data_IF_008167365733
#
_entry.id   IF_008167365733
#
_cell.length_a   1.000
_cell.length_b   1.000
_cell.length_c   1.000
_cell.angle_alpha   90.00
_cell.angle_beta   90.00
_cell.angle_gamma   90.00
#
_symmetry.space_group_name_H-M   'P 1'
#
loop_
_entity.id
_entity.type
_entity.pdbx_description
1 polymer ?
#
# COMPACT_ATOMS: atom_id res chain seq x y z
N UNK A 1 -12.86 4.57 -22.49
CA UNK A 1 -13.21 5.22 -21.31
C UNK A 1 -11.76 5.47 -20.64
N UNK A 2 -10.71 5.51 -21.35
CA UNK A 2 -9.13 6.05 -21.02
C UNK A 2 -9.01 7.63 -21.01
N UNK A 3 -9.82 7.99 -21.50
CA UNK A 3 -9.88 9.48 -21.92
C UNK A 3 -11.10 10.15 -21.00
N UNK A 4 -11.35 9.51 -20.18
CA UNK A 4 -11.80 10.42 -19.24
C UNK A 4 -13.34 11.38 -19.45
N UNK A 5 -13.79 11.16 -20.98
CA UNK A 5 -14.75 12.09 -21.46
C UNK A 5 -16.03 11.88 -21.64
N UNK A 6 -16.45 10.53 -20.91
CA UNK A 6 -17.61 10.05 -21.04
C UNK A 6 -18.65 11.09 -19.97
N UNK A 7 -19.72 11.58 -20.73
CA UNK A 7 -20.47 12.51 -20.28
C UNK A 7 -21.56 11.76 -19.12
N UNK A 8 -21.89 10.68 -19.11
CA UNK A 8 -22.57 9.98 -18.08
C UNK A 8 -21.53 9.04 -17.44
N UNK A 9 -19.98 9.10 -16.66
CA UNK A 9 -19.34 8.63 -16.32
C UNK A 9 -18.74 9.29 -14.96
N UNK A 10 -19.25 9.51 -13.76
CA UNK A 10 -18.86 10.03 -13.08
C UNK A 10 -17.72 9.84 -12.04
N UNK A 11 -16.79 10.36 -11.64
CA UNK A 11 -15.79 10.10 -10.61
C UNK A 11 -15.55 10.93 -9.25
N UNK A 12 -15.74 9.84 -8.24
CA UNK A 12 -15.37 10.74 -7.04
C UNK A 12 -14.37 10.50 -6.43
N UNK A 13 -13.35 11.37 -6.20
CA UNK A 13 -12.02 11.46 -6.28
C UNK A 13 -11.91 12.87 -4.85
N UNK A 14 -11.14 12.52 -4.01
CA UNK A 14 -10.52 13.81 -2.96
C UNK A 14 -10.07 15.20 -3.79
N UNK A 15 -10.38 16.32 -3.75
CA UNK A 15 -10.29 17.76 -4.46
C UNK A 15 -8.64 17.56 -4.49
N UNK A 16 -7.54 18.16 -5.11
CA UNK A 16 -6.25 18.51 -5.01
C UNK A 16 -6.24 19.20 -3.44
N UNK A 17 -5.07 18.12 -2.81
CA UNK A 17 -4.84 18.38 -1.35
C UNK A 17 -6.02 18.22 -0.32
N UNK A 18 -6.52 17.53 -0.46
CA UNK A 18 -7.42 16.77 0.44
C UNK A 18 -7.29 15.12 0.43
N UNK A 19 -7.13 14.71 1.24
CA UNK A 19 -7.38 13.12 1.88
C UNK A 19 -8.73 12.91 2.11
N UNK A 20 -9.94 13.43 2.18
CA UNK A 20 -11.11 13.28 2.23
C UNK A 20 -12.09 13.50 1.38
N UNK A 21 -13.43 12.21 0.96
CA UNK A 21 -14.08 13.20 0.39
C UNK A 21 -15.33 13.77 0.94
N UNK A 22 -15.72 14.94 0.81
CA UNK A 22 -16.62 15.72 1.44
C UNK A 22 -17.96 15.88 0.87
N UNK A 23 -18.89 16.31 1.69
CA UNK A 23 -20.20 16.40 1.45
C UNK A 23 -20.58 16.96 0.11
N UNK A 24 -19.79 18.28 -0.09
CA UNK A 24 -20.08 18.83 -1.83
C UNK A 24 -19.90 17.99 -2.74
N UNK A 25 -18.42 17.43 -2.53
CA UNK A 25 -18.73 16.56 -3.94
C UNK A 25 -19.73 15.38 -4.27
N UNK A 26 -19.90 15.01 -2.87
CA UNK A 26 -21.67 13.76 -2.94
C UNK A 26 -22.39 14.87 -3.70
N UNK A 27 -22.76 15.49 -3.30
CA UNK A 27 -24.06 16.51 -3.45
C UNK A 27 -24.01 17.28 -4.74
N UNK A 28 -23.02 17.98 -5.78
CA UNK A 28 -22.56 18.01 -6.78
C UNK A 28 -22.60 16.95 -8.15
N UNK A 29 -22.58 15.77 -7.56
CA UNK A 29 -22.51 14.27 -8.40
C UNK A 29 -24.46 14.31 -8.32
N UNK A 30 -25.02 13.87 -7.20
CA UNK A 30 -26.00 13.85 -7.11
C UNK A 30 -26.90 14.44 -7.66
N UNK A 31 -26.74 15.82 -7.89
CA UNK A 31 -27.77 16.95 -8.76
C UNK A 31 -27.69 16.53 -9.84
N UNK A 32 -26.62 16.34 -10.74
CA UNK A 32 -26.10 15.74 -12.14
C UNK A 32 -26.99 14.03 -12.42
N UNK A 33 -27.36 13.12 -11.41
CA UNK A 33 -27.76 12.39 -11.58
C UNK A 33 -29.07 12.23 -11.79
N UNK A 34 -30.06 13.29 -11.68
CA UNK A 34 -31.36 13.02 -11.60
C UNK A 34 -31.48 13.95 -12.99
N UNK A 35 -30.51 14.37 -13.65
CA UNK A 35 -30.29 14.83 -15.42
C UNK A 35 -30.81 13.65 -16.17
N UNK A 36 -30.90 13.67 -17.21
CA UNK A 36 -31.10 12.68 -18.27
C UNK A 36 -29.79 11.89 -18.73
N UNK A 37 -29.89 10.69 -18.80
CA UNK A 37 -28.32 10.54 -19.33
C UNK A 37 -28.40 11.38 -21.42
N UNK A 38 -26.53 12.18 -21.10
CA UNK A 38 -26.69 12.70 -22.72
C UNK A 38 -26.53 11.81 -23.60
N UNK A 39 -25.84 10.26 -23.32
CA UNK A 39 -25.77 9.51 -24.38
C UNK A 39 -27.29 8.46 -24.56
N UNK A 40 -28.20 8.87 -23.76
CA UNK A 40 -29.83 7.71 -23.81
C UNK A 40 -29.43 6.44 -23.27
N UNK A 41 -27.96 6.50 -22.24
CA UNK A 41 -28.14 4.89 -21.53
C UNK A 41 -27.98 4.74 -20.26
N UNK A 42 -26.98 4.37 -19.13
CA UNK A 42 -26.69 4.44 -17.90
C UNK A 42 -25.80 5.65 -17.15
N UNK A 43 -26.22 6.21 -16.50
CA UNK A 43 -25.49 7.02 -15.96
C UNK A 43 -24.45 6.23 -14.73
N UNK A 44 -23.54 5.75 -14.36
CA UNK A 44 -22.55 5.95 -13.31
C UNK A 44 -21.56 6.17 -12.88
N UNK A 45 -21.35 5.64 -11.87
CA UNK A 45 -20.81 6.48 -10.44
C UNK A 45 -19.77 5.64 -10.15
N UNK A 46 -18.16 6.35 -9.96
CA UNK A 46 -17.09 5.13 -9.38
C UNK A 46 -16.82 5.86 -8.47
N UNK A 47 -16.83 5.54 -7.39
CA UNK A 47 -16.02 6.15 -6.40
C UNK A 47 -15.00 5.06 -5.87
N UNK A 48 -13.53 5.43 -6.19
CA UNK A 48 -12.44 5.11 -6.19
C UNK A 48 -11.88 4.38 -4.92
N UNK A 49 -12.12 4.91 -4.02
CA UNK A 49 -12.56 4.52 -2.55
C UNK A 49 -13.08 4.73 -1.50
N UNK A 50 -14.28 3.91 -1.04
CA UNK A 50 -15.26 4.48 -0.33
C UNK A 50 -14.97 4.75 1.39
N UNK A 51 -14.26 4.64 1.88
CA UNK A 51 -13.64 4.67 3.19
C UNK A 51 -12.78 5.99 3.06
N UNK A 52 -12.47 6.77 2.19
CA UNK A 52 -12.43 8.17 1.98
C UNK A 52 -13.91 9.23 1.93
N UNK A 53 -14.71 8.94 2.01
CA UNK A 53 -15.91 9.60 2.33
C UNK A 53 -16.01 10.13 3.82
N UNK A 54 -16.36 11.38 4.32
CA UNK A 54 -16.66 11.70 5.32
C UNK A 54 -17.97 11.41 5.89
N UNK A 55 -18.57 11.40 7.10
CA UNK A 55 -19.58 10.81 7.66
C UNK A 55 -21.02 11.36 7.11
N UNK A 56 -20.61 13.01 6.58
CA UNK A 56 -21.77 13.95 5.95
C UNK A 56 -21.49 13.74 4.88
N UNK A 57 -20.72 13.24 4.16
CA UNK A 57 -20.40 13.07 2.67
C UNK A 57 -21.26 11.42 2.20
N UNK A 58 -21.18 10.35 3.12
CA UNK A 58 -21.94 8.76 3.34
C UNK A 58 -23.08 9.34 3.72
N UNK A 59 -23.52 9.94 4.82
CA UNK A 59 -25.08 10.31 4.97
C UNK A 59 -26.23 11.05 3.82
N UNK A 60 -25.15 11.80 3.02
CA UNK A 60 -26.08 12.51 1.58
C UNK A 60 -25.89 10.98 0.60
N UNK A 61 -25.20 10.56 0.69
CA UNK A 61 -25.01 9.39 -0.56
C UNK A 61 -26.15 8.65 0.22
N UNK A 62 -26.61 8.16 0.85
CA UNK A 62 -27.72 7.05 1.41
C UNK A 62 -29.16 6.80 1.02
N UNK A 63 -29.63 8.19 1.27
CA UNK A 63 -31.00 8.33 0.25
C UNK A 63 -30.46 7.92 -1.13
N UNK A 64 -29.72 8.35 -1.92
CA UNK A 64 -29.55 8.28 -3.69
C UNK A 64 -29.21 6.95 -3.62
N UNK A 65 -28.71 6.16 -2.71
CA UNK A 65 -28.55 4.69 -3.12
C UNK A 65 -29.58 3.56 -2.42
N UNK A 66 -31.13 4.10 -1.49
CA UNK A 66 -32.05 3.84 -1.31
C UNK A 66 -32.73 3.95 -2.93
N UNK A 67 -33.02 4.94 -3.24
CA UNK A 67 -33.73 5.25 -4.40
C UNK A 67 -32.99 5.94 -5.53
N UNK A 68 -32.00 5.29 -6.44
CA UNK A 68 -31.15 6.06 -6.95
C UNK A 68 -31.77 5.96 -8.57
N UNK A 69 -31.83 7.36 -8.73
CA UNK A 69 -32.22 7.66 -10.17
C UNK A 69 -32.14 6.80 -11.33
N UNK A 70 -33.18 6.70 -12.62
CA UNK A 70 -33.25 5.66 -13.14
C UNK A 70 -32.02 5.28 -14.03
N UNK A 71 -31.90 4.27 -14.72
CA UNK A 71 -30.40 3.73 -14.92
C UNK A 71 -29.42 4.53 -14.66
N UNK A 72 -29.44 4.22 -13.43
CA UNK A 72 -28.25 4.68 -12.85
C UNK A 72 -27.71 3.73 -11.71
N UNK A 73 -25.82 3.40 -11.71
CA UNK A 73 -25.09 1.94 -11.07
C UNK A 73 -24.66 2.85 -10.40
N UNK A 74 -24.16 2.62 -9.05
CA UNK A 74 -23.21 3.25 -8.68
C UNK A 74 -21.93 2.12 -7.72
N UNK A 75 -20.82 2.11 -8.10
CA UNK A 75 -19.53 1.09 -7.38
C UNK A 75 -18.96 2.03 -6.82
N UNK A 76 -18.73 1.39 -5.71
CA UNK A 76 -18.04 1.67 -4.45
C UNK A 76 -16.95 0.83 -4.43
N UNK A 77 -15.51 1.39 -4.50
CA UNK A 77 -14.41 0.40 -4.32
C UNK A 77 -14.13 0.79 -3.05
N UNK A 78 -13.51 -0.52 -2.12
CA UNK A 78 -13.29 -0.26 -0.71
C UNK A 78 -12.64 -1.47 -0.39
N UNK A 79 -10.97 -1.13 -0.11
CA UNK A 79 -10.02 -1.88 0.49
C UNK A 79 -9.89 -2.40 1.62
N UNK A 80 -10.48 -1.97 2.71
CA UNK A 80 -11.22 -1.89 4.15
C UNK A 80 -12.53 -1.51 4.12
N UNK A 81 -13.65 -3.19 4.16
CA UNK A 81 -15.27 -3.46 4.31
C UNK A 81 -15.03 -2.66 5.56
N UNK A 82 -14.14 -3.70 6.87
CA UNK A 82 -14.48 -2.81 8.11
C UNK A 82 -14.45 -1.50 8.23
N UNK A 83 -13.96 -0.50 7.52
CA UNK A 83 -13.93 1.15 7.83
C UNK A 83 -15.33 1.54 6.75
N UNK A 84 -15.94 0.97 6.14
CA UNK A 84 -17.11 1.46 5.68
C UNK A 84 -18.38 1.33 6.80
N UNK A 85 -18.95 2.48 6.39
CA UNK A 85 -20.25 2.66 7.70
C UNK A 85 -21.22 1.86 7.26
N UNK A 86 -21.39 1.36 8.21
CA UNK A 86 -22.82 0.08 8.43
C UNK A 86 -23.71 0.31 7.43
N UNK A 87 -24.41 1.43 7.50
CA UNK A 87 -25.32 2.06 6.44
C UNK A 87 -24.82 2.12 5.12
N UNK A 88 -23.94 2.73 4.60
CA UNK A 88 -23.16 2.39 3.23
C UNK A 88 -22.96 0.51 2.75
N UNK A 89 -22.49 0.24 3.50
CA UNK A 89 -22.91 -1.48 3.26
C UNK A 89 -23.97 -2.18 3.04
N UNK A 90 -24.99 -1.64 4.14
CA UNK A 90 -26.88 -2.91 4.28
C UNK A 90 -27.47 -2.52 2.88
N UNK A 91 -26.60 -1.79 2.08
CA UNK A 91 -27.40 -0.56 0.98
C UNK A 91 -26.58 -1.03 -0.88
N UNK A 92 -25.73 -1.66 -0.17
CA UNK A 92 -25.34 -1.91 -1.47
C UNK A 92 -24.88 -3.56 -1.60
N UNK A 93 -25.10 -4.36 -2.93
CA UNK A 93 -24.31 -5.96 -3.13
C UNK A 93 -23.01 -5.80 -3.09
N UNK A 94 -22.08 -6.16 -2.37
CA UNK A 94 -20.94 -6.51 -1.92
C UNK A 94 -20.37 -7.41 -3.10
N UNK A 95 -19.38 -7.48 -3.34
CA UNK A 95 -18.35 -8.29 -4.33
C UNK A 95 -17.53 -8.46 -4.03
N UNK A 96 -16.37 -9.58 -3.75
CA UNK A 96 -15.21 -9.60 -3.29
C UNK A 96 -14.51 -9.62 -4.27
N UNK A 97 -13.69 -9.20 -5.02
CA UNK A 97 -12.57 -9.04 -5.99
C UNK A 97 -11.38 -10.10 -5.33
N UNK A 98 -11.12 -11.49 -5.59
CA UNK A 98 -9.96 -12.05 -5.18
C UNK A 98 -8.86 -11.85 -5.91
N UNK A 99 -7.69 -11.31 -5.57
CA UNK A 99 -6.23 -11.51 -6.78
C UNK A 99 -6.36 -13.06 -7.68
N UNK A 100 -5.82 -12.67 -8.68
CA UNK A 100 -5.77 -13.96 -9.27
C UNK A 100 -4.88 -15.06 -9.27
N UNK A 101 -4.37 -15.89 -9.27
CA UNK A 101 -3.28 -17.21 -9.47
C UNK A 101 -2.06 -16.29 -9.74
N UNK A 102 -0.98 -16.83 -8.89
CA UNK A 102 -0.03 -16.30 -8.57
C UNK A 102 0.74 -16.66 -10.25
N UNK A 103 0.46 -18.23 -11.08
CA UNK A 103 1.17 -18.07 -12.19
C UNK A 103 -0.04 -17.46 -13.18
N UNK A 104 -0.97 -17.24 -12.87
CA UNK A 104 -1.89 -16.43 -13.79
C UNK A 104 -1.20 -14.90 -14.27
N UNK A 105 -1.29 -14.49 -12.89
CA UNK A 105 -0.41 -12.74 -12.63
C UNK A 105 0.52 -12.46 -13.34
N UNK A 106 1.76 -13.58 -13.21
CA UNK A 106 2.69 -13.93 -13.38
C UNK A 106 3.28 -13.69 -14.81
N UNK A 107 1.92 -14.23 -16.35
CA UNK A 107 1.94 -14.83 -17.04
C UNK A 107 1.62 -13.73 -17.92
N UNK A 108 0.24 -12.74 -17.43
CA UNK A 108 0.37 -11.55 -17.73
C UNK A 108 1.62 -10.36 -17.71
N UNK A 109 1.89 -10.51 -16.55
CA UNK A 109 3.21 -9.42 -15.99
C UNK A 109 3.98 -9.40 -16.96
N UNK A 110 4.08 -11.07 -17.48
CA UNK A 110 5.35 -11.37 -18.38
C UNK A 110 5.57 -10.58 -19.98
N UNK A 111 4.21 -10.41 -20.10
CA UNK A 111 4.02 -10.12 -21.50
C UNK A 111 3.57 -8.57 -21.56
N UNK A 112 3.49 -7.66 -19.95
CA UNK A 112 3.81 -6.36 -20.55
C UNK A 112 4.60 -5.89 -19.97
N UNK A 113 5.85 -6.08 -19.37
CA UNK A 113 7.42 -5.90 -18.64
C UNK A 113 8.23 -7.20 -19.29
N UNK A 114 9.46 -6.63 -19.61
CA UNK A 114 10.68 -7.65 -19.78
C UNK A 114 11.77 -7.26 -18.54
N UNK A 115 11.38 -8.12 -17.59
CA UNK A 115 11.81 -8.53 -16.69
C UNK A 115 12.68 -9.77 -15.60
N UNK A 116 13.41 -9.83 -15.19
CA UNK A 116 13.74 -11.46 -14.14
C UNK A 116 12.13 -11.84 -13.58
N UNK A 117 12.12 -13.37 -13.63
CA UNK A 117 10.96 -13.96 -12.90
C UNK A 117 10.94 -13.56 -11.72
N UNK A 118 12.16 -13.83 -11.11
CA UNK A 118 12.17 -13.33 -9.62
C UNK A 118 12.11 -12.09 -9.40
N UNK A 119 11.92 -10.65 -10.21
CA UNK A 119 11.43 -9.28 -10.31
C UNK A 119 10.32 -9.14 -10.40
N UNK A 120 9.73 -9.73 -11.37
CA UNK A 120 8.20 -10.01 -11.39
C UNK A 120 7.39 -10.71 -10.29
N UNK A 121 7.70 -11.90 -9.45
CA UNK A 121 7.46 -12.59 -8.75
C UNK A 121 6.77 -11.54 -7.53
N UNK A 122 8.13 -11.17 -6.99
CA UNK A 122 8.78 -9.93 -5.86
C UNK A 122 8.03 -8.62 -5.90
N UNK A 123 7.63 -8.29 -6.88
CA UNK A 123 6.70 -6.96 -7.51
C UNK A 123 5.12 -7.46 -7.19
N UNK A 124 4.79 -8.91 -7.82
CA UNK A 124 3.46 -9.21 -7.45
C UNK A 124 3.38 -10.09 -5.80
N UNK A 125 4.45 -10.53 -4.87
CA UNK A 125 3.82 -10.49 -3.66
C UNK A 125 3.94 -9.23 -2.97
N UNK A 126 4.66 -8.14 -2.89
CA UNK A 126 4.94 -6.65 -2.87
C UNK A 126 3.46 -5.87 -2.74
N UNK A 127 2.64 -6.49 -3.96
CA UNK A 127 1.39 -5.49 -4.32
C UNK A 127 0.08 -6.86 -4.07
N UNK A 128 0.27 -7.73 -2.75
CA UNK A 128 -0.98 -8.53 -2.75
C UNK A 128 -1.37 -9.61 -3.79
N UNK A 129 -0.35 -9.30 -4.43
CA UNK A 129 -1.05 -10.44 -5.70
C UNK A 129 -2.01 -9.62 -6.96
N UNK A 130 -2.28 -7.85 -6.51
CA UNK A 130 -2.77 -7.25 -7.57
C UNK A 130 -1.53 -7.42 -8.79
N UNK A 131 -1.94 -7.58 -10.20
CA UNK A 131 -1.06 -7.64 -10.98
C UNK A 131 -1.06 -6.22 -11.45
N UNK A 132 -2.09 -5.39 -11.63
CA UNK A 132 -1.95 -3.99 -12.02
C UNK A 132 -0.79 -3.53 -11.21
N UNK A 133 -1.02 -3.58 -9.83
CA UNK A 133 0.09 -2.46 -8.77
C UNK A 133 1.61 -3.14 -9.10
N UNK A 134 1.55 -4.72 -9.10
CA UNK A 134 2.70 -5.33 -9.20
C UNK A 134 3.24 -4.48 -10.69
N UNK A 135 2.49 -4.22 -11.79
CA UNK A 135 2.95 -3.57 -13.14
C UNK A 135 3.43 -2.28 -13.05
N UNK A 136 2.73 -1.49 -12.27
CA UNK A 136 2.68 -0.35 -11.48
C UNK A 136 4.14 -0.04 -10.53
N UNK A 137 4.40 -1.19 -9.56
CA UNK A 137 5.84 -0.98 -9.03
C UNK A 137 6.62 -1.40 -9.98
N UNK A 138 6.89 -1.92 -10.72
CA UNK A 138 7.81 -2.47 -12.18
C UNK A 138 8.40 -1.27 -12.98
N UNK A 139 7.56 0.03 -12.73
CA UNK A 139 7.97 0.92 -13.50
C UNK A 139 9.36 1.49 -12.78
N UNK A 140 10.12 2.05 -13.43
CA UNK A 140 11.44 2.76 -13.10
C UNK A 140 11.51 3.28 -12.51
N UNK A 141 10.88 4.36 -12.13
CA UNK A 141 10.66 5.32 -11.35
C UNK A 141 10.24 4.66 -9.82
N UNK A 142 9.22 3.70 -9.87
CA UNK A 142 8.76 3.00 -8.45
C UNK A 142 10.45 1.95 -8.08
N UNK A 143 10.58 0.84 -9.52
CA UNK A 143 11.16 -0.13 -8.92
C UNK A 143 12.95 0.24 -8.57
N UNK A 144 13.56 1.34 -8.89
CA UNK A 144 14.80 1.74 -8.72
C UNK A 144 15.44 2.30 -7.32
N UNK A 145 14.55 2.88 -7.00
CA UNK A 145 14.29 3.08 -5.77
C UNK A 145 14.29 1.88 -4.55
N UNK A 146 13.48 0.73 -4.61
CA UNK A 146 13.44 -0.26 -4.03
C UNK A 146 14.62 -0.76 -4.30
N UNK A 147 15.39 -1.22 -5.72
CA UNK A 147 16.82 -1.87 -5.65
C UNK A 147 17.87 -0.56 -5.07
N UNK A 148 18.03 0.53 -5.36
CA UNK A 148 18.79 1.48 -4.32
C UNK A 148 18.52 1.28 -2.19
N UNK A 149 17.49 0.82 -1.97
CA UNK A 149 17.28 0.19 -0.97
C UNK A 149 17.71 -1.03 -0.52
N UNK A 150 17.52 -1.59 -0.93
CA UNK A 150 18.55 -3.46 -1.22
C UNK A 150 19.76 -3.16 -1.07
N UNK A 151 20.33 -2.44 -1.96
CA UNK A 151 21.87 -1.57 -2.40
C UNK A 151 22.26 -0.88 -0.85
N UNK A 152 21.62 -0.23 -0.45
CA UNK A 152 22.24 0.35 0.94
C UNK A 152 22.08 -0.21 2.34
N UNK A 153 20.82 -1.47 2.08
CA UNK A 153 20.39 -2.09 3.46
C UNK A 153 21.67 -3.50 3.34
N UNK A 154 22.48 -3.89 2.13
CA UNK A 154 23.69 -4.69 2.10
C UNK A 154 24.87 -3.67 2.86
N UNK A 155 24.97 -2.72 1.80
CA UNK A 155 26.17 -2.07 2.60
C UNK A 155 26.28 -1.65 3.96
N UNK A 156 24.86 -1.34 4.33
CA UNK A 156 24.59 -1.09 6.32
C UNK A 156 24.68 -2.10 6.89
N UNK A 157 24.27 -3.08 6.68
CA UNK A 157 24.70 -4.60 7.19
C UNK A 157 25.81 -4.94 7.11
N UNK A 158 26.87 -4.38 6.28
CA UNK A 158 28.14 -5.21 6.44
C UNK A 158 29.20 -3.66 7.23
N UNK A 159 29.00 -2.46 7.09
CA UNK A 159 29.68 -1.56 7.56
C UNK A 159 29.19 -1.43 8.93
N UNK A 160 27.85 -2.13 9.60
CA UNK A 160 27.04 -1.49 10.82
C UNK A 160 26.76 0.12 10.72
N UNK A 161 26.62 0.95 9.90
CA UNK A 161 26.36 1.82 9.90
C UNK A 161 24.47 1.98 9.37
N UNK A 162 24.03 1.94 10.07
CA UNK A 162 22.22 2.06 9.57
C UNK A 162 21.97 3.21 9.51
N UNK A 163 22.36 4.54 9.93
CA UNK A 163 22.03 5.79 9.39
C UNK A 163 22.19 6.02 8.14
N UNK A 164 23.12 5.54 7.36
CA UNK A 164 23.44 5.31 6.11
C UNK A 164 22.14 5.13 5.20
N UNK A 165 21.09 4.74 6.12
CA UNK A 165 19.55 4.37 5.29
C UNK A 165 18.77 5.50 5.44
N UNK A 166 19.12 6.70 5.95
CA UNK A 166 18.36 8.11 5.96
C UNK A 166 18.27 8.49 4.73
N UNK A 167 18.95 8.83 4.43
CA UNK A 167 18.75 9.06 2.65
C UNK A 167 17.85 8.78 1.48
N UNK A 168 18.04 7.33 1.35
CA UNK A 168 17.38 6.44 0.73
C UNK A 168 15.90 6.50 1.45
N UNK A 169 15.74 6.06 2.78
CA UNK A 169 14.16 6.10 3.34
C UNK A 169 13.74 7.88 3.51
N UNK A 170 14.35 8.47 3.41
CA UNK A 170 14.05 10.05 3.58
C UNK A 170 13.32 10.27 2.47
N UNK A 171 11.83 10.56 1.89
CA UNK A 171 11.06 10.42 0.79
C UNK A 171 9.54 10.59 1.09
N UNK A 172 9.05 11.21 0.50
CA UNK A 172 7.38 11.02 0.24
C UNK A 172 7.01 10.21 0.56
N UNK A 173 7.52 9.27 -0.27
CA UNK A 173 7.12 7.84 0.27
C UNK A 173 7.84 6.79 1.02
N UNK A 174 7.96 7.31 2.29
CA UNK A 174 8.86 6.80 3.47
C UNK A 174 7.91 6.14 3.83
N UNK A 175 6.53 5.76 4.00
CA UNK A 175 5.84 4.26 4.08
C UNK A 175 5.75 3.67 3.47
N UNK A 176 6.22 3.46 2.03
CA UNK A 176 6.24 2.63 1.09
C UNK A 176 7.55 1.85 1.04
N UNK A 177 8.90 2.30 1.37
CA UNK A 177 10.13 2.08 1.50
C UNK A 177 10.36 1.57 2.36
N UNK A 178 9.57 1.76 3.80
CA UNK A 178 10.11 1.10 5.02
C UNK A 178 9.06 -0.46 4.98
N UNK A 179 7.43 -0.31 4.48
CA UNK A 179 6.94 -1.35 3.90
C UNK A 179 7.53 -2.56 3.16
N UNK A 180 8.61 -2.18 2.21
CA UNK A 180 9.84 -3.01 1.23
C UNK A 180 10.86 -3.62 2.46
N UNK A 181 11.42 -2.53 3.13
CA UNK A 181 12.23 -2.82 4.80
C UNK A 181 11.78 -4.00 5.27
N UNK A 182 10.37 -3.41 6.09
CA UNK A 182 9.60 -4.76 6.73
C UNK A 182 9.78 -6.10 6.14
N UNK A 183 9.60 -6.36 4.81
CA UNK A 183 8.65 -7.03 3.59
C UNK A 183 10.35 -8.19 3.56
N UNK A 184 11.78 -7.77 3.61
CA UNK A 184 12.81 -8.08 3.39
C UNK A 184 13.20 -8.69 4.99
N UNK A 185 12.98 -7.75 6.13
CA UNK A 185 13.23 -8.84 7.48
C UNK A 185 12.37 -9.75 7.77
N UNK A 186 11.24 -9.41 7.12
CA UNK A 186 10.32 -10.32 7.55
C UNK A 186 10.51 -12.07 6.83
N UNK A 187 11.35 -11.72 5.82
CA UNK A 187 11.70 -12.51 4.70
C UNK A 187 12.85 -13.81 5.49
N UNK A 188 13.88 -12.30 6.12
CA UNK A 188 15.04 -13.53 7.15
C UNK A 188 14.62 -14.07 8.36
N UNK A 189 13.51 -13.61 8.98
CA UNK A 189 12.90 -14.46 9.91
C UNK A 189 12.17 -15.83 9.00
N UNK A 190 11.23 -15.80 8.38
CA UNK A 190 10.79 -17.04 7.33
C UNK A 190 12.26 -17.86 7.17
N UNK A 191 13.13 -17.39 6.42
CA UNK A 191 14.62 -18.02 6.40
C UNK A 191 14.92 -18.71 7.60
N UNK A 192 15.39 -18.09 8.64
CA UNK A 192 15.97 -18.88 9.95
C UNK A 192 14.84 -19.75 10.44
N UNK A 193 13.43 -20.12 10.26
CA UNK A 193 12.17 -20.54 10.26
C UNK A 193 12.58 -22.20 9.43
N UNK A 194 13.30 -21.85 8.16
CA UNK A 194 13.03 -23.12 7.23
C UNK A 194 12.08 -22.60 5.78
N UNK A 195 11.49 -21.00 6.02
CA UNK A 195 10.46 -21.40 4.87
C UNK A 195 10.60 -20.81 3.80
N UNK A 196 10.79 -21.25 2.54
CA UNK A 196 11.06 -21.08 1.20
C UNK A 196 10.51 -20.23 0.62
N UNK A 197 8.95 -19.96 1.21
CA UNK A 197 8.65 -18.69 0.49
C UNK A 197 7.98 -17.50 1.04
N UNK A 198 8.93 -16.49 -0.01
CA UNK A 198 10.11 -15.74 0.18
C UNK A 198 8.93 -14.33 -0.70
N UNK A 199 8.86 -13.42 -0.24
CA UNK A 199 8.07 -12.10 -0.96
C UNK A 199 9.17 -11.56 -1.49
N UNK A 200 10.42 -11.53 -1.30
CA UNK A 200 11.43 -10.47 -2.46
C UNK A 200 12.21 -12.19 -2.85
N UNK A 201 11.97 -12.76 -3.56
CA UNK A 201 13.04 -13.78 -4.16
C UNK A 201 14.09 -13.07 -5.14
N UNK A 202 13.65 -12.28 -5.58
CA UNK A 202 14.67 -10.90 -6.32
C UNK A 202 15.86 -10.38 -5.43
N UNK A 203 15.88 -10.45 -4.20
CA UNK A 203 16.88 -10.11 -3.22
C UNK A 203 17.28 -10.94 -2.37
N UNK A 204 16.85 -12.73 -2.82
CA UNK A 204 17.26 -13.63 -2.20
C UNK A 204 18.67 -13.85 -1.17
N UNK A 205 20.34 -13.18 -1.83
CA UNK A 205 21.17 -12.95 -1.39
C UNK A 205 21.09 -11.86 -0.06
N UNK A 206 20.45 -10.88 0.16
CA UNK A 206 20.16 -9.80 1.25
C UNK A 206 19.69 -10.90 2.31
N UNK A 207 18.38 -11.24 1.67
CA UNK A 207 17.31 -11.88 2.80
C UNK A 207 18.50 -13.29 3.44
N UNK A 208 19.71 -13.84 3.03
CA UNK A 208 20.50 -14.55 3.31
C UNK A 208 21.29 -14.05 4.35
N UNK A 209 21.76 -13.09 4.19
CA UNK A 209 23.13 -12.06 4.94
C UNK A 209 22.08 -11.95 5.84
N UNK A 210 21.06 -10.99 5.76
CA UNK A 210 20.31 -10.43 6.96
C UNK A 210 20.08 -11.94 7.70
N UNK A 211 19.36 -12.84 7.61
CA UNK A 211 19.33 -13.91 8.05
C UNK A 211 20.43 -14.70 8.93
N UNK A 212 21.33 -14.31 8.23
CA UNK A 212 22.86 -15.03 8.95
C UNK A 212 23.77 -14.16 10.02
N UNK A 213 23.64 -12.77 9.77
CA UNK A 213 24.29 -11.93 10.49
C UNK A 213 23.23 -11.48 11.90
N UNK A 214 22.21 -11.05 11.98
CA UNK A 214 21.09 -10.44 12.81
C UNK A 214 20.54 -12.02 13.52
N UNK A 215 20.75 -12.24 14.81
CA UNK A 215 19.79 -13.30 15.75
C UNK A 215 18.23 -12.42 15.26
N UNK A 216 17.50 -13.64 15.79
CA UNK A 216 16.07 -14.13 15.41
C UNK A 216 15.15 -12.49 16.52
N UNK A 217 15.53 -12.74 17.63
CA UNK A 217 15.07 -11.91 18.64
C UNK A 217 15.30 -10.26 17.78
N UNK A 218 16.80 -10.12 17.50
CA UNK A 218 16.94 -9.00 16.64
C UNK A 218 16.38 -8.45 15.41
N UNK A 219 16.38 -9.47 14.85
CA UNK A 219 15.30 -9.33 13.24
C UNK A 219 13.96 -8.99 13.86
N UNK A 220 13.21 -9.54 14.63
CA UNK A 220 12.22 -9.24 15.65
C UNK A 220 11.72 -8.07 15.76
N UNK A 221 12.69 -7.57 16.93
CA UNK A 221 12.73 -6.25 17.19
C UNK A 221 12.77 -5.03 16.35
N UNK A 222 13.20 -4.89 14.80
CA UNK A 222 13.73 -4.05 14.10
C UNK A 222 12.42 -4.29 12.87
N UNK A 223 11.50 -5.06 12.72
CA UNK A 223 10.78 -5.68 12.07
C UNK A 223 9.62 -4.81 12.53
N UNK A 224 9.91 -5.11 13.97
CA UNK A 224 8.14 -4.24 14.75
C UNK A 224 8.44 -2.93 14.93
N UNK A 225 9.73 -2.33 15.39
CA UNK A 225 9.80 -1.29 14.75
C UNK A 225 9.80 -0.20 13.88
N UNK A 226 10.40 -0.85 12.58
CA UNK A 226 10.07 -0.12 11.19
C UNK A 226 8.90 -0.54 10.94
N UNK A 227 7.40 -1.42 11.46
CA UNK A 227 6.11 -1.00 11.54
C UNK A 227 5.30 0.07 12.07
N UNK A 228 5.54 -0.07 13.45
CA UNK A 228 5.22 1.28 13.83
C UNK A 228 5.82 2.47 13.51
N UNK A 229 7.22 2.22 12.93
CA UNK A 229 7.71 3.83 12.16
C UNK A 229 6.74 4.11 11.61
N UNK A 230 6.67 3.17 10.37
CA UNK A 230 5.56 3.27 9.47
C UNK A 230 4.12 3.73 9.12
N UNK A 231 3.90 3.14 10.47
CA UNK A 231 2.07 3.63 11.24
C UNK A 231 2.48 4.97 11.75
N UNK A 232 3.09 5.29 12.23
CA UNK A 232 3.47 6.66 12.64
C UNK A 232 3.21 7.84 11.87
N UNK A 233 4.03 7.30 10.50
CA UNK A 233 4.39 8.05 9.40
C UNK A 233 2.70 8.53 8.96
N UNK A 234 1.87 7.46 8.90
CA UNK A 234 0.54 6.88 7.87
C UNK A 234 -0.44 7.81 8.99
N UNK A 235 -0.84 7.99 10.51
CA UNK A 235 -1.15 7.54 11.27
C UNK A 235 -1.54 9.45 12.22
N UNK A 236 -0.01 9.99 11.92
CA UNK A 236 0.02 11.25 12.71
C UNK A 236 0.23 12.42 11.43
N UNK A 237 -0.33 13.65 11.74
CA UNK A 237 -0.45 14.33 10.69
C UNK A 237 0.85 15.33 11.26
N UNK A 238 1.94 15.74 10.62
CA UNK A 238 2.86 16.84 11.02
C UNK A 238 4.17 16.16 11.89
N UNK A 239 4.49 14.82 11.40
CA UNK A 239 5.07 14.39 12.03
C UNK A 239 6.68 14.69 11.18
N UNK A 240 7.82 14.91 11.91
CA UNK A 240 8.84 15.75 11.08
C UNK A 240 9.68 14.01 10.63
N UNK A 241 9.53 13.82 9.54
CA UNK A 241 10.01 12.85 9.37
C UNK A 241 11.00 12.29 8.98
N UNK A 242 12.40 13.54 9.09
CA UNK A 242 13.32 13.08 8.57
C UNK A 242 14.32 12.94 10.66
N UNK A 243 13.76 13.54 12.02
CA UNK A 243 13.64 13.39 12.96
C UNK A 243 13.45 12.07 13.72
N UNK A 244 12.00 11.79 12.93
CA UNK A 244 11.78 10.28 13.42
C UNK A 244 12.39 8.79 12.82
N UNK A 245 12.91 9.21 11.19
CA UNK A 245 13.61 7.98 11.08
C UNK A 245 15.09 8.17 11.39
N UNK A 246 16.05 9.29 11.64
CA UNK A 246 17.20 9.17 12.43
C UNK A 246 17.17 8.42 13.67
N UNK A 247 15.96 9.02 14.31
CA UNK A 247 15.63 8.10 15.85
C UNK A 247 16.06 6.49 15.61
N UNK A 248 14.80 5.86 14.70
CA UNK A 248 14.49 4.62 14.38
C UNK A 248 15.96 3.77 13.81
N UNK A 249 17.04 4.97 13.39
CA UNK A 249 17.92 4.24 12.71
C UNK A 249 18.98 3.98 13.52
N UNK A 250 19.18 5.23 14.21
CA UNK A 250 19.78 5.35 15.83
C UNK A 250 19.34 3.90 16.70
N UNK A 251 18.11 3.94 16.87
CA UNK A 251 17.76 2.49 17.84
C UNK A 251 18.25 1.24 16.91
N UNK A 252 17.86 1.19 16.08
CA UNK A 252 18.30 -0.27 15.50
C UNK A 252 19.34 -0.29 15.52
N UNK A 253 20.55 0.32 15.22
CA UNK A 253 21.93 0.05 15.23
C UNK A 253 22.23 0.26 16.70
N UNK A 254 21.78 0.51 17.92
CA UNK A 254 21.72 -0.05 18.96
C UNK A 254 21.33 -1.60 19.68
N UNK A 255 19.94 -1.70 18.62
CA UNK A 255 19.71 -3.29 18.60
C UNK A 255 21.07 -4.26 18.72
N UNK A 256 21.78 -4.00 17.53
CA UNK A 256 22.78 -4.24 16.83
C UNK A 256 23.91 -4.55 17.81
N UNK A 257 24.42 -3.70 18.86
CA UNK A 257 25.43 -3.77 19.65
C UNK A 257 25.82 -4.89 20.59
N UNK A 258 26.59 -5.56 21.13
CA UNK A 258 26.77 -6.98 21.47
C UNK A 258 26.30 -6.34 23.29
N UNK A 259 25.27 -7.17 23.60
CA UNK A 259 24.55 -7.11 25.24
C UNK A 259 23.59 -5.82 25.19
N UNK A 260 23.03 -5.09 24.16
CA UNK A 260 21.93 -4.21 23.86
C UNK A 260 21.17 -5.06 24.61
N UNK A 261 19.98 -3.88 25.04
CA UNK A 261 18.91 -4.54 26.12
C UNK A 261 17.14 -4.50 24.83
N UNK A 262 17.27 -5.49 23.81
CA UNK A 262 15.88 -5.72 22.96
C UNK A 262 14.62 -5.19 23.48
N UNK A 263 13.55 -4.66 23.73
CA UNK A 263 12.43 -4.29 23.75
C UNK A 263 11.52 -6.13 23.94
N UNK A 264 10.76 -5.84 25.31
CA UNK A 264 10.23 -7.22 25.04
C UNK A 264 9.03 -7.55 24.64
N UNK A 265 8.90 -8.35 23.97
CA UNK A 265 7.49 -8.91 23.20
C UNK A 265 6.57 -9.02 24.24
N UNK A 266 5.83 -8.19 24.68
CA UNK A 266 4.71 -8.50 25.15
C UNK A 266 3.61 -8.95 24.36
N UNK A 267 3.63 -10.34 24.03
CA UNK A 267 2.57 -11.24 23.46
C UNK A 267 1.37 -10.67 24.51
#
# INVERSE_FOLDING_TARGET
MQAGTHPDYYTLVPEKGKSALGIDAVRGITEKLYERARLGGAKVVWINDATLLTDAAANALLKTLEEPPENTWFFLACPEPARLLATLRSRCFSYHLTPPSEAWALGWLAREVTMSQEALLAALRLSANAPAAALELLQEANWAPRQQLCQALASALTSGDWLSLLPVLNHEQAPVRLHWLASLLLDAQKRQQGITLLSNPDAWTLVNQLAQTLSGPRLEAITRDVSACREQLLSVVGVNRELLLTERLLRWEHYLQPGAVLPVSHL
#
